data_IF_535122773897
#
_entry.id   IF_535122773897
#
_cell.length_a   1.000
_cell.length_b   1.000
_cell.length_c   1.000
_cell.angle_alpha   90.00
_cell.angle_beta   90.00
_cell.angle_gamma   90.00
#
_symmetry.space_group_name_H-M   'P 1'
#
loop_
_entity.id
_entity.type
_entity.pdbx_description
1 polymer ?
#
# COMPACT_ATOMS: atom_id res chain seq x y z
N UNK A 1 18.04 5.41 5.98
CA UNK A 1 17.02 5.89 6.94
C UNK A 1 15.51 6.17 6.16
N UNK A 2 14.23 5.47 6.53
CA UNK A 2 12.93 5.69 5.91
C UNK A 2 12.46 7.26 6.02
N UNK A 3 12.00 7.96 5.06
CA UNK A 3 11.83 9.01 4.62
C UNK A 3 10.46 9.46 5.16
N UNK A 4 9.25 8.14 5.18
CA UNK A 4 8.20 8.23 5.55
C UNK A 4 7.21 8.50 3.77
N UNK A 5 8.17 8.65 3.29
CA UNK A 5 7.25 8.98 2.16
C UNK A 5 8.04 8.39 0.53
N UNK A 6 7.19 8.03 0.15
CA UNK A 6 8.12 7.64 -1.84
C UNK A 6 7.03 8.82 -2.75
N UNK A 7 8.05 8.54 -4.06
CA UNK A 7 7.13 9.52 -4.90
C UNK A 7 7.92 8.40 -6.35
N UNK A 8 6.58 8.60 -7.12
CA UNK A 8 7.03 7.58 -8.26
C UNK A 8 6.96 8.97 -9.83
N UNK A 9 7.32 10.05 -10.08
CA UNK A 9 7.30 11.29 -10.60
C UNK A 9 7.70 10.60 -12.14
N UNK A 10 8.77 9.38 -12.39
CA UNK A 10 9.32 9.28 -13.19
C UNK A 10 8.21 7.72 -13.93
N UNK A 11 7.27 8.09 -15.00
CA UNK A 11 6.44 6.76 -15.79
C UNK A 11 6.88 5.70 -16.05
N UNK A 12 8.38 5.71 -15.47
CA UNK A 12 9.02 3.89 -15.54
C UNK A 12 8.19 3.74 -14.14
N UNK A 13 8.47 4.02 -12.96
CA UNK A 13 8.08 3.75 -12.19
C UNK A 13 6.49 3.30 -11.83
N UNK A 14 5.79 4.29 -12.98
CA UNK A 14 4.19 3.98 -12.70
C UNK A 14 3.93 2.36 -13.29
N UNK A 15 4.16 1.47 -12.43
CA UNK A 15 3.75 0.13 -13.12
C UNK A 15 2.23 0.18 -12.35
N UNK A 16 1.61 -1.54 -13.31
CA UNK A 16 0.51 -1.94 -13.03
C UNK A 16 0.45 -2.13 -11.68
N UNK A 17 1.61 -2.53 -10.86
CA UNK A 17 1.66 -2.92 -9.40
C UNK A 17 1.40 -1.88 -8.71
N UNK A 18 1.80 -0.53 -8.54
CA UNK A 18 1.78 0.34 -7.40
C UNK A 18 0.61 0.80 -8.12
N UNK A 19 -0.10 0.87 -9.33
CA UNK A 19 -1.96 1.31 -9.01
C UNK A 19 -2.70 0.42 -8.56
N UNK A 20 -2.22 -0.77 -8.33
CA UNK A 20 -2.91 -2.09 -7.41
C UNK A 20 -2.43 -1.87 -6.13
N UNK A 21 -1.41 -1.64 -5.85
CA UNK A 21 -1.07 -1.08 -4.06
C UNK A 21 -1.30 -0.27 -3.62
N UNK A 22 -2.13 1.27 -4.45
CA UNK A 22 -2.42 2.66 -3.87
C UNK A 22 -3.89 2.32 -4.15
N UNK A 23 -4.84 1.34 -4.66
CA UNK A 23 -6.29 0.82 -4.27
C UNK A 23 -6.82 0.28 -3.28
N UNK A 24 -5.25 -0.59 -2.86
CA UNK A 24 -5.41 -1.40 -1.06
C UNK A 24 -5.23 0.07 -0.45
N UNK A 25 -5.00 0.77 -0.93
CA UNK A 25 -3.90 1.68 0.48
C UNK A 25 -5.28 3.12 0.59
N UNK A 26 -6.36 2.77 -0.40
CA UNK A 26 -7.22 3.73 -0.26
C UNK A 26 -8.24 3.89 0.84
N UNK A 27 -8.74 2.80 1.75
CA UNK A 27 -8.93 2.41 3.31
C UNK A 27 -8.01 3.21 4.20
N UNK A 28 -6.66 3.04 4.21
CA UNK A 28 -5.59 3.60 5.24
C UNK A 28 -5.66 5.05 5.08
N UNK A 29 -5.86 5.61 3.90
CA UNK A 29 -5.89 7.26 3.29
C UNK A 29 -6.77 7.45 4.20
N UNK A 30 -8.25 6.78 3.85
CA UNK A 30 -9.42 7.38 4.17
C UNK A 30 -9.28 7.57 6.18
N UNK A 31 -8.90 6.59 6.30
CA UNK A 31 -8.57 6.46 8.17
C UNK A 31 -7.65 7.60 8.44
N UNK A 32 -6.93 8.09 7.57
CA UNK A 32 -5.96 9.42 7.87
C UNK A 32 -4.30 9.00 8.19
N UNK A 33 -4.05 7.58 7.49
CA UNK A 33 -2.82 6.94 7.80
C UNK A 33 -1.89 7.23 7.09
N UNK A 34 -2.35 8.05 5.61
CA UNK A 34 -1.43 8.39 4.80
C UNK A 34 -1.57 9.30 4.20
N UNK A 35 -0.94 10.24 3.06
CA UNK A 35 -1.68 11.17 2.15
C UNK A 35 -0.83 10.49 0.96
N UNK A 36 -2.34 10.74 0.53
CA UNK A 36 -1.70 10.78 -1.19
C UNK A 36 -1.36 11.73 -1.90
N UNK A 37 -0.61 12.35 -3.03
CA UNK A 37 -0.38 13.46 -3.48
C UNK A 37 -0.59 12.72 -5.01
N UNK A 38 -0.16 13.76 -6.06
CA UNK A 38 -0.36 13.36 -7.76
C UNK A 38 0.43 11.92 -7.86
N UNK A 39 1.54 12.34 -7.38
CA UNK A 39 3.01 11.40 -7.61
C UNK A 39 3.68 11.34 -6.68
N UNK A 40 3.10 11.15 -5.44
CA UNK A 40 4.12 10.72 -4.16
C UNK A 40 2.93 10.39 -2.72
N UNK A 41 2.93 9.66 -2.10
CA UNK A 41 2.82 8.85 -1.00
C UNK A 41 3.83 9.44 0.72
N UNK A 42 2.46 9.89 1.72
CA UNK A 42 3.41 10.70 2.60
C UNK A 42 2.86 9.73 3.58
N UNK A 43 3.47 8.62 4.63
CA UNK A 43 2.92 8.26 5.96
C UNK A 43 2.34 9.37 6.74
N UNK A 44 1.60 9.25 7.60
CA UNK A 44 0.84 10.58 8.66
C UNK A 44 1.86 10.10 9.69
N UNK A 45 1.90 10.91 10.89
CA UNK A 45 2.02 10.40 12.32
C UNK A 45 1.60 9.15 12.50
N UNK A 46 0.23 9.27 12.69
CA UNK A 46 -1.11 8.69 12.98
C UNK A 46 -0.03 7.36 12.18
N UNK A 47 -0.25 7.17 10.75
CA UNK A 47 0.10 5.49 9.97
C UNK A 47 1.30 5.21 10.44
N UNK A 48 2.24 6.09 11.49
CA UNK A 48 3.57 5.11 11.78
C UNK A 48 3.45 3.52 12.37
N UNK A 49 2.77 3.43 13.07
CA UNK A 49 2.87 1.99 13.67
C UNK A 49 1.97 1.22 12.80
N UNK A 50 1.26 1.75 11.31
CA UNK A 50 1.13 0.76 10.43
C UNK A 50 1.94 0.75 8.91
N UNK A 51 3.51 1.28 9.56
CA UNK A 51 4.27 1.07 8.20
C UNK A 51 4.35 -0.01 7.74
N UNK A 52 4.08 -1.29 8.07
CA UNK A 52 4.30 -2.75 7.80
C UNK A 52 2.87 -2.97 6.79
N UNK A 53 2.18 -2.18 7.26
CA UNK A 53 0.66 -2.74 6.37
C UNK A 53 0.65 -2.05 5.34
N UNK A 54 1.16 -0.29 5.06
CA UNK A 54 1.30 0.25 4.35
C UNK A 54 2.40 -0.06 2.98
N UNK A 55 3.53 -0.65 3.59
CA UNK A 55 4.41 -0.99 2.87
C UNK A 55 3.84 -2.84 2.09
N UNK A 56 3.40 -3.59 2.60
CA UNK A 56 2.98 -4.49 2.20
C UNK A 56 2.23 -4.17 1.44
N UNK A 57 0.73 -3.45 1.44
CA UNK A 57 0.11 -2.85 0.68
C UNK A 57 0.69 -2.59 -0.84
N UNK A 58 2.02 -2.08 -1.27
CA UNK A 58 2.80 -1.55 -2.47
C UNK A 58 3.40 -2.72 -2.74
N UNK A 59 3.25 -3.82 -2.07
CA UNK A 59 4.85 -5.33 -2.12
C UNK A 59 3.97 -6.42 -3.31
N UNK A 60 4.17 -6.21 -4.17
CA UNK A 60 3.48 -6.77 -5.46
C UNK A 60 4.14 -8.10 -5.75
N UNK A 61 5.34 -8.47 -4.77
CA UNK A 61 5.67 -10.16 -4.73
C UNK A 61 5.01 -10.90 -3.57
N UNK A 62 4.57 -9.81 -2.47
CA UNK A 62 3.58 -10.51 -1.26
C UNK A 62 2.17 -10.58 -2.40
N UNK A 63 1.94 -9.57 -2.67
CA UNK A 63 0.08 -9.85 -3.64
C UNK A 63 0.28 -10.89 -4.59
N UNK A 64 1.67 -11.00 -5.63
CA UNK A 64 1.90 -12.61 -6.18
C UNK A 64 1.94 -13.27 -5.40
N UNK A 65 2.44 -13.76 -4.20
CA UNK A 65 2.48 -14.91 -3.72
C UNK A 65 1.00 -15.09 -2.49
N UNK A 66 0.07 -13.83 -2.95
CA UNK A 66 -0.98 -14.61 -1.92
C UNK A 66 -1.92 -15.40 -2.59
N UNK A 67 -1.88 -16.91 -2.42
CA UNK A 67 -3.09 -17.62 -3.16
C UNK A 67 -4.09 -16.64 -3.33
N UNK A 68 -4.36 -16.43 -4.81
CA UNK A 68 -5.72 -15.96 -5.17
C UNK A 68 -7.18 -17.38 -5.13
N UNK A 69 -7.57 -17.46 -3.40
CA UNK A 69 -8.37 -18.41 -3.02
C UNK A 69 -8.62 -18.47 -1.57
N UNK A 70 -9.93 -18.25 -1.98
CA UNK A 70 -11.46 -18.21 -0.70
C UNK A 70 -10.65 -18.17 0.82
N UNK A 71 -10.33 -17.24 1.25
CA UNK A 71 -10.97 -17.71 3.06
C UNK A 71 -11.91 -18.05 3.26
N UNK A 72 -12.52 -19.56 3.01
CA UNK A 72 -13.27 -19.99 3.60
C UNK A 72 -13.04 -20.33 5.11
N UNK A 73 -13.00 -19.17 5.73
CA UNK A 73 -13.28 -19.29 7.66
C UNK A 73 -14.82 -20.94 7.47
N UNK A 74 -14.47 -21.85 6.99
CA UNK A 74 -15.40 -22.65 7.92
C UNK A 74 -14.98 -22.20 9.63
N UNK A 75 -16.18 -22.09 9.85
CA UNK A 75 -16.61 -21.93 11.29
C UNK A 75 -17.07 -23.41 11.76
N UNK A 76 -16.68 -24.19 12.51
CA UNK A 76 -17.16 -25.07 13.12
C UNK A 76 -17.33 -24.70 14.71
#
# INVERSE_FOLDING_TARGET
MCRFETSWEIPDCQCAALKEGLKRMAPLIADGLAELYPCRLRVAEKGRPFLFVLCMALDARYWQKQPSGAFFSQNV
#
